data_IF_970430520335
#
_entry.id   IF_970430520335
#
_cell.length_a   1.000
_cell.length_b   1.000
_cell.length_c   1.000
_cell.angle_alpha   90.00
_cell.angle_beta   90.00
_cell.angle_gamma   90.00
#
_symmetry.space_group_name_H-M   'P 1'
#
loop_
_entity.id
_entity.type
_entity.pdbx_description
1 polymer ?
#
# COMPACT_ATOMS: atom_id res chain seq x y z
N UNK A 1 -17.28 30.06 -40.44
CA UNK A 1 -17.25 30.00 -39.28
C UNK A 1 -17.63 28.75 -38.67
N UNK A 2 -18.50 27.50 -39.57
CA UNK A 2 -19.06 26.05 -38.92
C UNK A 2 -16.93 25.51 -38.79
N UNK A 3 -16.00 25.61 -39.53
CA UNK A 3 -14.55 25.00 -39.21
C UNK A 3 -14.21 25.62 -37.86
N UNK A 4 -14.15 26.72 -37.40
CA UNK A 4 -13.85 27.39 -36.32
C UNK A 4 -14.46 26.63 -34.89
N UNK A 5 -15.88 26.78 -35.10
CA UNK A 5 -16.27 25.84 -34.15
C UNK A 5 -16.01 24.60 -33.93
N UNK A 6 -15.57 23.71 -35.17
CA UNK A 6 -15.12 22.39 -35.15
C UNK A 6 -13.94 22.10 -34.31
N UNK A 7 -12.90 23.38 -34.85
CA UNK A 7 -11.44 23.34 -34.36
C UNK A 7 -11.85 23.28 -32.68
N UNK A 8 -12.33 24.74 -31.89
CA UNK A 8 -12.62 24.83 -30.81
C UNK A 8 -13.20 23.59 -30.07
N UNK A 9 -14.10 22.65 -30.46
CA UNK A 9 -14.60 21.70 -29.94
C UNK A 9 -13.69 20.36 -29.65
N UNK A 10 -12.88 20.31 -30.83
CA UNK A 10 -11.67 19.77 -30.86
C UNK A 10 -10.73 19.50 -29.96
N UNK A 11 -10.64 21.26 -29.89
CA UNK A 11 -9.39 21.22 -28.85
C UNK A 11 -9.75 21.28 -27.23
N UNK A 12 -11.19 21.69 -27.33
CA UNK A 12 -11.50 21.61 -25.70
C UNK A 12 -11.59 19.99 -25.62
N UNK A 13 -12.38 19.00 -26.73
CA UNK A 13 -12.17 17.44 -26.04
C UNK A 13 -11.07 17.32 -25.55
N UNK A 14 -9.98 17.19 -26.40
CA UNK A 14 -8.78 17.13 -26.12
C UNK A 14 -7.94 17.37 -24.98
N UNK A 15 -8.25 18.93 -24.78
CA UNK A 15 -7.81 19.13 -23.00
C UNK A 15 -8.68 18.65 -22.47
N UNK A 16 -10.21 18.24 -22.14
CA UNK A 16 -10.64 17.75 -21.02
C UNK A 16 -10.32 16.45 -20.99
N UNK A 17 -10.13 15.73 -21.96
CA UNK A 17 -10.02 13.79 -22.06
C UNK A 17 -8.21 13.79 -21.69
N UNK A 18 -7.30 15.16 -22.06
CA UNK A 18 -6.06 14.75 -21.11
C UNK A 18 -6.21 14.96 -19.67
N UNK A 19 -6.95 15.89 -19.07
CA UNK A 19 -7.46 16.55 -17.96
C UNK A 19 -7.74 14.99 -16.96
N UNK A 20 -8.69 14.32 -17.69
CA UNK A 20 -9.81 13.45 -17.01
C UNK A 20 -8.50 12.44 -17.05
N UNK A 21 -7.33 12.07 -17.70
CA UNK A 21 -6.88 11.21 -17.78
C UNK A 21 -5.55 11.46 -16.33
N UNK A 22 -4.78 12.51 -16.58
CA UNK A 22 -4.04 12.41 -15.95
C UNK A 22 -4.41 12.65 -14.46
N UNK A 23 -5.67 13.55 -14.15
CA UNK A 23 -6.12 13.76 -13.09
C UNK A 23 -7.22 12.42 -12.26
N UNK A 24 -7.45 11.76 -13.14
CA UNK A 24 -8.84 10.87 -12.46
C UNK A 24 -7.96 9.52 -12.78
N UNK A 25 -8.09 9.09 -14.31
CA UNK A 25 -7.43 7.82 -14.78
C UNK A 25 -6.32 7.19 -14.31
N UNK A 26 -4.80 7.70 -14.12
CA UNK A 26 -3.73 7.66 -13.94
C UNK A 26 -3.79 7.54 -12.56
N UNK A 27 -3.89 8.43 -11.58
CA UNK A 27 -3.93 7.94 -9.79
C UNK A 27 -4.70 7.28 -9.36
N UNK A 28 -5.73 6.53 -10.37
CA UNK A 28 -6.95 5.82 -9.62
C UNK A 28 -6.52 4.27 -10.19
N UNK A 29 -5.84 3.92 -11.11
CA UNK A 29 -4.95 2.77 -11.40
C UNK A 29 -3.59 2.98 -10.56
N UNK A 30 -3.10 3.59 -10.61
CA UNK A 30 -1.66 3.61 -9.32
C UNK A 30 -2.46 3.18 -8.33
N UNK A 31 -3.69 3.47 -7.31
CA UNK A 31 -4.55 2.83 -5.97
C UNK A 31 -4.55 1.43 -6.15
N UNK A 32 -4.88 0.90 -7.75
CA UNK A 32 -4.96 -0.19 -7.27
C UNK A 32 -3.75 -1.57 -8.12
N UNK A 33 -2.91 -0.66 -8.44
CA UNK A 33 -1.72 -1.46 -8.57
C UNK A 33 -0.80 -1.34 -7.22
N UNK A 34 -0.61 -0.09 -6.28
CA UNK A 34 -0.56 -0.27 -4.84
C UNK A 34 -1.15 -1.17 -4.23
N UNK A 35 -2.57 -1.46 -4.32
CA UNK A 35 -2.90 -2.17 -3.81
C UNK A 35 -2.66 -3.80 -3.73
N UNK A 36 -2.40 -4.01 -4.58
CA UNK A 36 -2.05 -5.55 -5.89
C UNK A 36 -0.19 -6.07 -5.20
N UNK A 37 0.36 -4.46 -5.12
CA UNK A 37 1.55 -4.82 -4.74
C UNK A 37 1.94 -4.85 -3.10
N UNK A 38 1.01 -4.21 -1.81
CA UNK A 38 0.68 -4.34 -0.95
C UNK A 38 -0.26 -6.09 -0.16
N UNK A 39 -0.89 -6.63 -1.21
CA UNK A 39 -2.12 -7.86 -0.63
C UNK A 39 -0.40 -8.77 -1.18
N UNK A 40 0.66 -8.70 -2.63
CA UNK A 40 1.53 -9.37 -2.50
C UNK A 40 2.56 -9.11 -0.97
N UNK A 41 2.90 -8.79 -0.61
CA UNK A 41 4.05 -8.66 0.63
C UNK A 41 3.12 -8.96 1.67
N UNK A 42 1.58 -8.77 1.79
CA UNK A 42 1.37 -9.37 3.01
C UNK A 42 1.14 -10.81 2.79
N UNK A 43 0.92 -11.52 1.39
CA UNK A 43 1.25 -13.07 1.29
C UNK A 43 2.58 -13.30 1.69
N UNK A 44 3.45 -12.85 1.55
CA UNK A 44 5.14 -12.65 1.47
C UNK A 44 5.36 -13.04 2.74
N UNK A 45 4.89 -12.00 3.60
CA UNK A 45 5.02 -12.07 5.16
C UNK A 45 4.68 -13.17 6.03
N UNK A 46 3.42 -13.96 5.40
CA UNK A 46 3.14 -15.46 5.99
C UNK A 46 3.90 -16.53 6.27
N UNK A 47 4.69 -15.99 5.32
CA UNK A 47 6.25 -16.86 4.96
C UNK A 47 7.06 -16.55 5.61
N UNK A 48 7.18 -15.51 6.35
CA UNK A 48 8.50 -15.00 7.12
C UNK A 48 8.38 -15.12 8.33
N UNK A 49 9.10 -16.64 8.57
CA UNK A 49 9.14 -17.22 10.20
C UNK A 49 10.18 -16.03 11.12
N UNK A 50 9.43 -15.89 11.67
CA UNK A 50 9.66 -14.90 13.16
C UNK A 50 10.55 -15.97 14.25
N UNK A 51 11.61 -15.87 14.65
CA UNK A 51 12.71 -17.42 15.69
C UNK A 51 11.55 -16.54 16.39
N UNK A 52 11.24 -18.20 17.25
CA UNK A 52 10.69 -17.58 18.67
C UNK A 52 11.81 -17.44 19.62
N UNK A 53 11.80 -16.20 19.96
CA UNK A 53 12.65 -15.49 21.00
C UNK A 53 12.67 -16.47 22.64
N UNK A 54 11.55 -17.13 22.96
CA UNK A 54 10.36 -17.40 23.84
C UNK A 54 11.83 -17.80 25.32
N UNK A 55 12.29 -18.50 25.13
CA UNK A 55 13.09 -19.83 25.63
C UNK A 55 14.01 -20.01 26.00
N UNK A 56 14.81 -19.99 25.04
CA UNK A 56 16.10 -20.52 25.33
C UNK A 56 17.09 -19.63 24.45
N UNK A 57 18.04 -18.71 24.54
CA UNK A 57 19.07 -17.94 23.48
C UNK A 57 19.80 -19.45 22.59
N UNK A 58 19.99 -19.56 21.67
CA UNK A 58 20.66 -20.91 21.26
C UNK A 58 22.27 -20.15 20.99
N UNK A 59 23.19 -19.85 21.36
CA UNK A 59 24.14 -19.38 21.08
C UNK A 59 24.43 -19.72 19.42
N UNK A 60 23.63 -18.27 18.85
CA UNK A 60 23.44 -18.53 17.30
C UNK A 60 24.64 -17.63 16.95
N UNK A 61 25.72 -18.16 15.85
CA UNK A 61 27.08 -17.44 15.36
C UNK A 61 26.08 -16.15 14.86
N UNK A 62 26.81 -14.93 15.23
CA UNK A 62 26.64 -13.78 14.16
C UNK A 62 25.50 -13.85 12.74
N UNK A 63 26.53 -14.44 12.25
CA UNK A 63 26.55 -15.29 10.92
C UNK A 63 24.97 -15.82 10.48
N UNK A 64 24.94 -16.85 11.66
CA UNK A 64 23.24 -16.82 11.73
C UNK A 64 22.47 -16.50 11.74
N UNK A 65 22.89 -15.36 13.17
CA UNK A 65 21.27 -14.14 13.79
C UNK A 65 21.02 -13.16 12.15
N UNK A 66 22.44 -13.14 11.46
CA UNK A 66 21.88 -12.12 10.64
C UNK A 66 21.07 -12.35 9.67
N UNK A 67 21.70 -14.00 9.09
CA UNK A 67 20.43 -14.13 8.23
C UNK A 67 19.11 -14.77 8.67
N UNK A 68 18.61 -14.56 9.71
CA UNK A 68 17.73 -14.90 10.50
C UNK A 68 16.56 -13.22 10.14
N UNK A 69 17.63 -12.32 10.41
CA UNK A 69 17.10 -10.64 10.71
C UNK A 69 17.17 -10.22 9.89
N UNK A 70 17.70 -10.73 8.36
CA UNK A 70 17.55 -9.98 6.84
C UNK A 70 16.08 -9.89 6.34
N UNK A 71 15.57 -11.25 6.18
CA UNK A 71 14.30 -11.04 5.99
C UNK A 71 13.33 -10.66 6.19
N UNK A 72 13.05 -9.98 7.41
CA UNK A 72 12.82 -9.19 8.78
C UNK A 72 12.71 -7.87 8.81
N UNK A 73 13.90 -7.43 8.41
CA UNK A 73 14.41 -5.83 8.27
C UNK A 73 13.96 -5.54 6.80
N UNK A 74 14.08 -6.39 5.77
CA UNK A 74 13.48 -6.05 4.46
C UNK A 74 12.25 -6.09 4.61
N UNK A 75 11.17 -6.95 4.82
CA UNK A 75 9.77 -6.72 5.56
C UNK A 75 9.11 -5.70 5.95
N UNK A 76 9.81 -5.20 7.00
CA UNK A 76 9.96 -4.21 7.54
C UNK A 76 9.60 -2.90 6.52
N UNK A 77 11.09 -2.58 5.89
CA UNK A 77 11.23 -0.94 5.06
C UNK A 77 10.42 -1.64 3.90
N UNK A 78 9.90 -2.78 2.98
CA UNK A 78 8.70 -2.94 2.44
C UNK A 78 7.80 -2.12 2.71
N UNK A 79 7.21 -2.78 4.07
CA UNK A 79 5.71 -2.06 4.73
C UNK A 79 5.64 -0.71 4.62
N UNK A 80 6.75 -0.62 5.47
CA UNK A 80 6.51 1.36 5.65
C UNK A 80 7.00 1.88 4.13
N UNK A 81 7.86 1.78 3.39
CA UNK A 81 7.56 1.96 2.08
C UNK A 81 6.38 2.19 1.37
N UNK A 82 5.42 0.88 1.32
CA UNK A 82 4.15 0.97 0.87
C UNK A 82 3.18 1.64 1.77
N UNK A 83 3.51 1.99 2.50
CA UNK A 83 2.70 2.30 3.96
C UNK A 83 2.73 4.07 3.72
N UNK A 84 3.70 4.80 3.35
CA UNK A 84 4.20 5.87 2.93
C UNK A 84 3.58 6.31 1.69
N UNK A 85 4.03 5.69 0.23
CA UNK A 85 3.06 5.57 -0.79
C UNK A 85 2.16 5.28 -0.89
N UNK A 86 1.26 5.37 0.30
CA UNK A 86 -0.87 5.05 0.20
C UNK A 86 -0.78 5.87 1.11
N UNK A 87 -0.18 6.70 2.02
CA UNK A 87 -0.45 8.25 2.63
C UNK A 87 -0.71 9.00 1.83
N UNK A 88 0.99 9.15 1.00
CA UNK A 88 1.23 10.40 0.14
C UNK A 88 0.19 9.86 -1.24
N UNK A 89 -0.24 8.42 -1.91
CA UNK A 89 -1.46 9.06 -2.92
C UNK A 89 -2.76 9.36 -1.90
N UNK A 90 -2.54 9.05 -0.71
CA UNK A 90 -4.60 9.59 0.14
C UNK A 90 -4.02 11.18 -0.06
N UNK A 91 -3.28 11.75 0.26
CA UNK A 91 -2.58 13.71 0.50
C UNK A 91 -2.59 14.09 -1.08
N UNK A 92 -2.07 13.62 -1.80
CA UNK A 92 -1.50 14.45 -2.67
C UNK A 92 -2.61 14.15 -4.20
N UNK A 93 -3.27 13.08 -4.68
CA UNK A 93 -4.27 12.65 -5.48
C UNK A 93 -6.28 12.50 -4.64
N UNK A 94 -6.10 13.68 -4.41
CA UNK A 94 -7.57 14.14 -3.80
C UNK A 94 -8.22 13.81 -4.32
N UNK A 95 -8.56 13.88 -5.91
CA UNK A 95 -10.10 13.27 -6.63
C UNK A 95 -9.67 12.16 -7.12
N UNK A 96 -8.64 11.34 -6.85
CA UNK A 96 -9.03 9.95 -7.14
C UNK A 96 -9.20 9.24 -5.73
N UNK A 97 -8.85 9.54 -4.42
CA UNK A 97 -8.42 9.25 -3.17
C UNK A 97 -10.17 9.33 -2.92
N UNK A 98 -10.58 10.50 -3.01
CA UNK A 98 -12.26 10.84 -2.92
C UNK A 98 -13.05 9.43 -3.76
N UNK A 99 -12.79 8.91 -4.82
CA UNK A 99 -13.42 8.03 -5.79
C UNK A 99 -13.00 6.89 -5.02
N UNK A 100 -12.13 6.44 -4.53
CA UNK A 100 -12.01 5.58 -3.87
C UNK A 100 -12.68 4.63 -2.62
N UNK A 101 -12.69 6.22 -1.78
CA UNK A 101 -13.16 6.37 -0.91
C UNK A 101 -14.66 6.08 -0.82
N UNK A 102 -15.19 6.63 -1.85
CA UNK A 102 -16.96 6.33 -2.16
C UNK A 102 -17.27 4.83 -2.75
N UNK A 103 -16.07 3.49 -3.32
CA UNK A 103 -15.79 2.96 -3.38
C UNK A 103 -15.89 2.23 -2.14
N UNK A 104 -16.07 2.36 -1.01
CA UNK A 104 -15.40 1.94 0.27
C UNK A 104 -13.80 1.40 0.75
N UNK A 105 -12.67 1.73 -0.33
CA UNK A 105 -11.69 1.78 0.36
C UNK A 105 -11.28 3.03 1.26
N UNK A 106 -10.06 2.71 2.20
CA UNK A 106 -9.56 3.75 3.56
C UNK A 106 -7.85 3.86 2.75
N UNK A 107 -7.56 4.28 1.81
CA UNK A 107 -6.27 4.46 1.39
C UNK A 107 -5.31 4.81 3.04
N UNK A 108 -6.09 5.99 3.27
CA UNK A 108 -5.37 6.50 4.71
C UNK A 108 -5.09 5.91 5.73
N UNK A 109 -6.06 5.03 6.19
CA UNK A 109 -6.45 4.20 7.09
C UNK A 109 -5.25 3.16 6.61
N UNK A 110 -5.34 2.73 5.62
CA UNK A 110 -4.52 1.35 4.96
C UNK A 110 -2.89 1.47 5.14
N UNK A 111 -2.42 3.17 4.72
CA UNK A 111 -1.12 3.21 4.94
C UNK A 111 -1.02 3.69 6.52
N UNK A 112 -1.48 3.80 6.91
CA UNK A 112 -1.18 3.67 8.69
C UNK A 112 -1.14 2.37 9.58
N UNK A 113 -1.43 1.69 8.79
CA UNK A 113 -2.23 0.16 9.00
C UNK A 113 -0.65 -0.71 8.37
N UNK A 114 -0.38 0.05 7.59
CA UNK A 114 0.67 -1.10 7.21
C UNK A 114 2.56 -0.41 7.75
N UNK A 115 2.03 1.07 8.00
CA UNK A 115 3.51 1.73 9.08
C UNK A 115 3.43 0.81 10.28
N UNK A 116 2.08 0.83 11.06
CA UNK A 116 2.08 0.13 12.44
C UNK A 116 1.97 -1.68 12.18
N UNK A 117 1.98 -1.96 10.97
CA UNK A 117 2.15 -3.50 10.96
C UNK A 117 3.90 -3.54 10.62
N UNK A 118 4.18 -2.82 9.98
CA UNK A 118 6.13 -2.70 9.91
C UNK A 118 6.67 -2.64 11.33
N UNK A 119 6.30 -1.84 12.01
CA UNK A 119 6.62 -2.26 13.32
C UNK A 119 6.40 -3.27 14.52
N UNK A 120 5.54 -4.38 13.58
CA UNK A 120 5.40 -4.97 14.53
C UNK A 120 5.83 -6.35 14.08
N UNK A 121 6.17 -6.57 12.60
CA UNK A 121 6.84 -7.43 12.00
C UNK A 121 7.12 -8.81 12.92
N UNK A 122 8.83 -8.52 13.68
CA UNK A 122 9.40 -9.22 14.59
C UNK A 122 8.55 -9.20 15.97
N UNK A 123 7.29 -9.03 16.15
CA UNK A 123 6.90 -9.30 17.42
C UNK A 123 5.35 -10.47 16.72
N UNK A 124 5.33 -11.65 17.18
CA UNK A 124 4.25 -12.20 17.17
C UNK A 124 3.04 -11.49 18.82
N UNK A 125 2.23 -11.46 17.88
CA UNK A 125 0.29 -10.57 19.30
C UNK A 125 -0.25 -9.99 18.45
N UNK A 126 -1.07 -10.01 19.40
CA UNK A 126 -2.26 -9.40 18.89
C UNK A 126 -2.45 -7.97 18.43
N UNK A 127 -1.09 -6.87 18.18
CA UNK A 127 -1.19 -5.75 17.53
C UNK A 127 -0.83 -6.22 16.03
N UNK A 128 0.13 -7.26 16.29
CA UNK A 128 0.31 -8.01 14.39
C UNK A 128 -1.15 -7.82 13.94
N UNK A 129 -1.88 -8.97 14.51
CA UNK A 129 -2.87 -9.46 13.79
C UNK A 129 -4.09 -8.06 13.55
N UNK A 130 -3.92 -7.45 14.36
CA UNK A 130 -4.75 -6.01 14.98
C UNK A 130 -4.31 -5.41 13.46
N UNK A 131 -3.21 -4.79 13.28
CA UNK A 131 -2.77 -4.18 12.06
C UNK A 131 -3.26 -4.74 10.90
N UNK A 132 -3.18 -6.21 10.48
CA UNK A 132 -3.76 -7.14 9.12
C UNK A 132 -4.90 -6.90 9.16
N UNK A 133 -5.58 -6.80 10.14
CA UNK A 133 -7.30 -6.86 9.92
C UNK A 133 -7.87 -5.50 9.53
N UNK A 134 -7.02 -4.82 10.02
CA UNK A 134 -7.24 -3.48 9.66
C UNK A 134 -7.27 -3.17 7.93
N UNK A 135 -5.61 -3.45 7.82
CA UNK A 135 -6.02 -3.42 6.54
C UNK A 135 -6.01 -4.07 5.64
N UNK A 136 -6.88 -5.22 5.90
CA UNK A 136 -7.56 -6.48 5.25
C UNK A 136 -8.65 -5.12 4.95
N UNK A 137 -9.43 -4.96 5.82
CA UNK A 137 -10.88 -4.50 5.97
C UNK A 137 -10.93 -3.10 5.35
N UNK A 138 -9.62 -2.44 5.50
CA UNK A 138 -9.64 -0.75 4.50
C UNK A 138 -9.16 -1.11 2.82
N UNK A 139 -8.67 -2.03 2.62
CA UNK A 139 -8.35 -2.36 1.72
C UNK A 139 -9.17 -3.34 0.97
N UNK A 140 -10.68 -3.91 1.43
CA UNK A 140 -11.05 -4.55 1.21
C UNK A 140 -10.67 -6.09 0.30
N UNK A 141 -9.64 -6.91 1.09
CA UNK A 141 -8.66 -8.37 1.03
C UNK A 141 -9.80 -9.05 1.21
N UNK A 142 -10.34 -10.17 0.99
CA UNK A 142 -10.85 -11.27 0.73
C UNK A 142 -9.90 -12.05 2.03
N UNK A 143 -10.97 -12.34 3.53
CA UNK A 143 -10.14 -13.38 3.84
C UNK A 143 -9.74 -14.55 3.75
#
# INVERSE_FOLDING_TARGET
MAVLYTLLIGFLGGVFGALITDFVRTPYRQFFTLRTEIRQEMLRLDNVRVPDTSWRVPTYTEDTLEKMLSPIQEAQATLRSLGTRMIAFAESEWIAANIVRYRGYDPLSAGQGLIGLSNSVAVHGPERAGHRASINKTLRFPD
#
